data_IF_287857787334
#
_entry.id   IF_287857787334
#
_cell.length_a   1.000
_cell.length_b   1.000
_cell.length_c   1.000
_cell.angle_alpha   90.00
_cell.angle_beta   90.00
_cell.angle_gamma   90.00
#
_symmetry.space_group_name_H-M   'P 1'
#
loop_
_entity.id
_entity.type
_entity.pdbx_description
1 polymer ?
#
# COMPACT_ATOMS: atom_id res chain seq x y z
N UNK A 1 -3.29 13.36 -4.63
CA UNK A 1 -4.09 13.00 -4.48
C UNK A 1 -5.43 13.10 -2.98
N UNK A 2 -4.77 12.93 -2.06
CA UNK A 2 -5.60 12.98 -0.67
C UNK A 2 -5.26 14.50 0.13
N UNK A 3 -4.21 14.75 0.14
CA UNK A 3 -4.06 16.35 0.52
C UNK A 3 -4.83 17.22 -0.10
N UNK A 4 -4.57 17.04 -2.05
CA UNK A 4 -4.94 18.28 -2.88
C UNK A 4 -6.14 18.09 -3.43
N UNK A 5 -6.64 16.62 -3.48
CA UNK A 5 -7.59 16.75 -4.65
C UNK A 5 -6.95 16.30 -6.22
N UNK A 6 -5.59 16.78 -6.50
CA UNK A 6 -4.81 16.53 -7.43
C UNK A 6 -5.43 14.99 -8.56
N UNK A 7 -5.87 15.25 -9.39
CA UNK A 7 -6.40 14.26 -10.28
C UNK A 7 -5.34 13.38 -11.38
N UNK A 8 -4.02 14.29 -11.50
CA UNK A 8 -2.99 13.12 -12.17
C UNK A 8 -2.37 12.00 -10.87
N UNK A 9 -2.22 13.14 -10.25
CA UNK A 9 -1.67 11.60 -8.63
C UNK A 9 -2.88 10.89 -8.48
N UNK A 10 -3.81 11.03 -9.03
CA UNK A 10 -5.38 9.70 -8.29
C UNK A 10 -5.39 9.16 -9.21
N UNK A 11 -5.73 9.72 -10.68
CA UNK A 11 -5.20 8.23 -11.53
C UNK A 11 -3.92 7.63 -11.53
N UNK A 12 -2.78 7.66 -11.28
CA UNK A 12 -1.89 7.06 -11.03
C UNK A 12 -1.90 6.21 -10.02
N UNK A 13 -2.06 6.86 -9.24
CA UNK A 13 -2.18 5.36 -7.67
C UNK A 13 -3.02 4.83 -7.57
N UNK A 14 -4.44 4.89 -8.08
CA UNK A 14 -5.23 3.85 -8.78
C UNK A 14 -4.97 3.08 -9.17
N UNK A 15 -3.84 3.62 -11.01
CA UNK A 15 -3.53 2.20 -11.44
C UNK A 15 -2.97 1.34 -10.66
N UNK A 16 -1.65 1.96 -10.04
CA UNK A 16 -0.66 1.05 -9.42
C UNK A 16 -1.91 -0.48 -8.08
N UNK A 17 -2.48 0.58 -6.64
CA UNK A 17 -3.66 -0.13 -6.32
C UNK A 17 -4.52 -1.19 -6.82
N UNK A 18 -5.14 -0.64 -8.05
CA UNK A 18 -5.91 -2.00 -8.86
C UNK A 18 -4.88 -2.96 -9.18
N UNK A 19 -3.74 -3.02 -9.72
CA UNK A 19 -2.64 -3.50 -10.12
C UNK A 19 -2.22 -4.55 -9.34
N UNK A 20 -2.01 -4.04 -8.32
CA UNK A 20 -1.35 -5.10 -6.76
C UNK A 20 -2.09 -6.03 -6.19
N UNK A 21 -3.23 -4.92 -6.13
CA UNK A 21 -4.78 -6.14 -5.61
C UNK A 21 -4.82 -6.97 -6.39
N UNK A 22 -4.78 -6.70 -7.63
CA UNK A 22 -4.97 -7.78 -8.87
C UNK A 22 -4.00 -9.12 -8.63
N UNK A 23 -2.64 -8.04 -8.63
CA UNK A 23 -1.47 -9.06 -8.52
C UNK A 23 -1.27 -10.16 -7.41
N UNK A 24 -1.89 -9.40 -6.57
CA UNK A 24 -2.03 -10.32 -5.18
C UNK A 24 -2.93 -11.30 -5.04
N UNK A 25 -3.74 -11.59 -5.82
CA UNK A 25 -5.38 -12.01 -6.03
C UNK A 25 -5.78 -11.37 -4.56
N UNK A 26 -6.10 -10.27 -3.90
CA UNK A 26 -7.04 -10.14 -2.76
C UNK A 26 -6.48 -10.21 -1.61
N UNK A 27 -5.31 -10.44 -1.40
CA UNK A 27 -4.37 -11.35 -0.30
C UNK A 27 -3.34 -10.08 -0.24
N UNK A 28 -3.24 -9.26 1.45
CA UNK A 28 -1.60 -8.66 0.68
C UNK A 28 -0.71 -9.24 1.60
N UNK A 29 -0.67 -10.15 2.00
CA UNK A 29 0.20 -11.27 2.60
C UNK A 29 1.15 -11.59 1.13
N UNK A 30 0.47 -11.72 -0.09
CA UNK A 30 1.24 -12.55 -1.38
C UNK A 30 1.65 -11.24 -2.16
N UNK A 31 1.78 -10.09 -1.55
CA UNK A 31 2.63 -9.11 -2.04
C UNK A 31 4.03 -9.47 -1.75
N UNK A 32 4.75 -9.48 -2.89
CA UNK A 32 6.27 -9.37 -3.11
C UNK A 32 7.30 -8.26 -2.63
N UNK A 33 8.02 -8.83 -2.11
CA UNK A 33 9.52 -7.65 -1.61
C UNK A 33 9.76 -6.85 -2.99
N UNK A 34 9.27 -6.69 -4.46
CA UNK A 34 9.56 -6.42 -5.53
C UNK A 34 9.54 -6.63 -6.57
N UNK A 35 9.07 -5.93 -7.55
CA UNK A 35 8.48 -6.06 -8.97
C UNK A 35 9.30 -5.69 -10.09
N UNK A 36 9.42 -5.90 -10.54
CA UNK A 36 9.76 -5.43 -12.36
C UNK A 36 8.85 -4.39 -13.25
N UNK A 37 8.54 -3.82 -14.01
CA UNK A 37 8.43 -2.55 -14.11
C UNK A 37 7.47 -3.40 -15.31
N UNK A 38 7.53 -4.56 -15.96
CA UNK A 38 6.68 -5.40 -16.42
C UNK A 38 5.35 -5.84 -16.06
N UNK A 39 5.23 -6.22 -13.98
CA UNK A 39 4.56 -6.48 -13.21
C UNK A 39 4.87 -8.03 -12.82
N UNK A 40 6.10 -8.72 -13.10
CA UNK A 40 6.95 -9.97 -13.09
C UNK A 40 7.69 -9.67 -11.82
N UNK A 41 7.18 -10.25 -10.70
CA UNK A 41 8.12 -10.24 -9.31
C UNK A 41 9.50 -10.50 -9.55
N UNK A 42 10.83 -9.91 -8.95
CA UNK A 42 11.58 -9.97 -8.88
C UNK A 42 11.93 -11.33 -8.17
N UNK A 43 13.37 -12.07 -8.51
CA UNK A 43 14.06 -13.53 -7.94
C UNK A 43 14.39 -13.01 -6.43
N UNK A 44 13.70 -14.20 -5.53
CA UNK A 44 14.08 -14.10 -4.10
C UNK A 44 13.10 -12.73 -3.54
N UNK A 45 12.20 -12.16 -4.30
CA UNK A 45 11.12 -11.59 -3.61
C UNK A 45 9.59 -12.09 -2.91
N UNK A 46 9.66 -13.55 -2.85
CA UNK A 46 8.83 -14.55 -2.10
C UNK A 46 9.38 -14.04 -0.68
N UNK A 47 9.14 -12.93 0.11
CA UNK A 47 8.70 -12.58 1.61
C UNK A 47 7.91 -11.52 1.40
N UNK A 48 7.32 -12.03 2.63
CA UNK A 48 6.41 -10.63 2.86
C UNK A 48 7.64 -9.18 4.12
N UNK A 49 7.11 -8.14 3.80
CA UNK A 49 7.50 -6.71 4.37
C UNK A 49 6.32 -6.35 4.25
N UNK A 50 6.08 -5.85 5.22
CA UNK A 50 5.35 -4.09 5.43
C UNK A 50 5.68 -3.23 4.54
N UNK A 51 7.27 -3.24 4.60
CA UNK A 51 7.37 -1.34 3.53
C UNK A 51 6.94 -1.87 1.76
N UNK A 52 6.58 -2.75 1.49
CA UNK A 52 5.94 -2.84 0.31
C UNK A 52 4.48 -2.77 0.68
N UNK A 53 3.75 -3.30 1.36
CA UNK A 53 2.23 -3.27 1.48
C UNK A 53 1.83 -2.24 2.32
N UNK A 54 2.13 -1.96 3.38
CA UNK A 54 1.41 -0.14 3.48
C UNK A 54 1.21 0.78 3.02
N UNK A 55 2.37 1.33 2.17
CA UNK A 55 2.16 2.34 1.20
C UNK A 55 1.01 2.01 -0.11
N UNK A 56 0.81 0.61 0.03
CA UNK A 56 -0.53 0.15 -1.15
C UNK A 56 -2.16 0.79 -0.42
N UNK A 57 -2.30 0.93 0.84
CA UNK A 57 -3.27 0.75 1.45
C UNK A 57 -3.15 2.49 1.56
N UNK A 58 -2.56 3.30 1.47
CA UNK A 58 -2.29 4.56 1.31
C UNK A 58 -2.95 4.62 -0.52
N UNK A 59 -2.68 4.01 -1.35
CA UNK A 59 -2.68 3.82 -2.27
C UNK A 59 -4.31 4.14 -2.53
N UNK A 60 -4.77 2.90 -1.93
CA UNK A 60 -6.45 2.33 -1.80
C UNK A 60 -7.34 3.43 -1.72
N UNK A 61 -7.17 3.89 -0.41
CA UNK A 61 -8.01 5.33 0.12
C UNK A 61 -8.09 6.23 -1.05
N UNK A 62 -7.59 6.34 -1.86
CA UNK A 62 -7.78 6.60 -3.48
C UNK A 62 -9.04 6.29 -4.21
N UNK A 63 -9.58 5.51 -4.30
CA UNK A 63 -10.65 4.70 -4.63
C UNK A 63 -11.71 4.01 -3.95
N UNK A 64 -12.84 4.89 -3.65
CA UNK A 64 -14.04 3.95 -2.61
C UNK A 64 -14.27 2.20 -2.88
N UNK A 65 -13.77 2.18 -4.36
CA UNK A 65 -14.27 0.75 -4.07
C UNK A 65 -13.41 -0.37 -3.87
N UNK A 66 -12.02 0.39 -3.51
CA UNK A 66 -11.09 -0.77 -2.72
C UNK A 66 -10.91 -0.68 -1.45
N UNK A 67 -12.40 -0.33 -0.42
CA UNK A 67 -12.65 -0.21 0.75
C UNK A 67 -12.23 -1.63 1.46
N UNK A 68 -12.61 -2.70 1.00
CA UNK A 68 -12.06 -4.02 1.53
C UNK A 68 -11.00 -4.31 1.44
N UNK A 69 -10.69 -4.15 0.15
CA UNK A 69 -8.85 -3.82 0.14
C UNK A 69 -8.07 -3.14 1.11
N UNK A 70 -8.67 -1.74 1.03
CA UNK A 70 -7.51 -0.58 2.11
C UNK A 70 -8.24 -1.39 3.68
N UNK A 71 -9.15 -1.76 4.08
CA UNK A 71 -9.23 -2.72 5.43
C UNK A 71 -7.82 -4.16 5.50
N UNK A 72 -7.83 -5.01 4.25
CA UNK A 72 -7.05 -6.15 4.23
C UNK A 72 -5.72 -5.64 4.49
N UNK A 73 -5.09 -4.41 3.89
CA UNK A 73 -4.00 -4.09 4.01
C UNK A 73 -3.47 -3.57 5.48
N UNK A 74 -4.94 -2.76 5.83
CA UNK A 74 -4.41 -2.03 7.08
C UNK A 74 -4.32 -3.54 8.24
N UNK A 75 -5.17 -4.26 8.11
CA UNK A 75 -4.78 -5.67 8.94
C UNK A 75 -3.76 -6.64 9.28
N UNK A 76 -3.58 -6.45 7.41
CA UNK A 76 -1.93 -6.74 7.80
C UNK A 76 -0.52 -6.27 7.98
N UNK A 77 -0.80 -5.08 8.34
CA UNK A 77 0.19 -4.32 9.01
C UNK A 77 -0.08 -3.46 10.26
N UNK A 78 -0.63 -3.18 10.81
CA UNK A 78 -0.96 -2.21 12.21
C UNK A 78 -0.75 -2.96 13.21
N UNK A 79 -0.23 -4.02 13.30
CA UNK A 79 0.34 -4.64 14.44
C UNK A 79 1.82 -5.13 14.22
N UNK A 80 2.21 -5.11 13.06
CA UNK A 80 3.71 -5.66 12.57
C UNK A 80 4.77 -4.88 13.45
N UNK A 81 6.38 -5.33 13.68
CA UNK A 81 7.12 -4.37 13.81
C UNK A 81 8.14 -5.80 13.11
N UNK A 82 9.21 -4.75 11.92
CA UNK A 82 9.83 -5.95 11.75
C UNK A 82 11.50 -5.22 12.12
N UNK A 83 11.34 -4.25 10.88
CA UNK A 83 12.91 -3.25 11.68
C UNK A 83 13.03 -1.89 11.43
N UNK A 84 13.59 -1.38 11.38
CA UNK A 84 13.52 0.10 11.60
C UNK A 84 13.04 0.80 10.39
N UNK A 85 13.48 0.04 9.21
CA UNK A 85 12.75 0.38 7.33
C UNK A 85 11.43 0.50 7.73
N UNK A 86 10.79 -0.72 7.85
CA UNK A 86 9.19 -0.76 7.62
C UNK A 86 8.54 -0.60 8.73
N UNK A 87 9.22 -0.57 10.01
CA UNK A 87 8.44 0.58 10.74
C UNK A 87 8.08 1.49 10.62
N UNK A 88 9.11 2.24 10.16
CA UNK A 88 9.51 3.84 10.19
C UNK A 88 8.16 4.24 8.83
N UNK A 89 8.34 3.42 7.94
CA UNK A 89 6.95 3.38 6.95
C UNK A 89 5.44 3.11 7.10
N UNK A 90 5.36 2.13 7.96
CA UNK A 90 4.24 1.48 8.62
C UNK A 90 3.86 2.83 9.43
N UNK A 91 4.74 3.34 10.28
CA UNK A 91 3.83 4.85 11.01
C UNK A 91 3.26 6.03 9.94
N UNK A 92 4.38 6.08 8.80
CA UNK A 92 3.85 7.36 7.79
C UNK A 92 2.77 7.26 7.75
N UNK A 93 2.58 5.21 6.86
CA UNK A 93 0.80 4.33 5.73
C UNK A 93 0.09 5.17 6.85
N UNK A 94 0.34 3.98 8.57
CA UNK A 94 -0.74 3.82 9.14
C UNK A 94 -1.29 5.58 9.55
N UNK A 95 -0.37 6.75 9.66
CA UNK A 95 -0.75 8.12 10.12
C UNK A 95 -1.94 8.90 8.87
N UNK A 96 -1.68 8.67 7.71
CA UNK A 96 -2.25 8.96 6.51
C UNK A 96 -3.88 7.57 5.96
N UNK A 97 -3.78 6.64 6.47
CA UNK A 97 -4.79 5.58 6.72
C UNK A 97 -6.09 5.88 7.88
N UNK A 98 -5.30 6.37 9.13
CA UNK A 98 -6.27 7.00 10.10
C UNK A 98 -6.25 8.43 10.12
N UNK A 99 -5.94 9.03 8.90
CA UNK A 99 -6.49 10.32 8.69
C UNK A 99 -6.33 11.36 10.00
N UNK A 100 -5.08 11.18 10.58
CA UNK A 100 -3.89 11.49 11.23
C UNK A 100 -2.82 12.19 10.59
N UNK A 101 -2.77 12.32 8.78
CA UNK A 101 -1.44 13.43 8.75
C UNK A 101 -2.15 14.44 8.05
N UNK A 102 -1.83 15.42 8.76
CA UNK A 102 -2.13 16.68 8.26
C UNK A 102 -1.35 17.64 7.19
N UNK A 103 -1.52 18.48 6.31
CA UNK A 103 -0.83 19.07 5.28
C UNK A 103 -1.12 20.63 6.16
N UNK A 104 0.30 21.04 6.67
CA UNK A 104 0.52 22.13 7.06
C UNK A 104 -0.26 23.40 6.57
#
# INVERSE_FOLDING_TARGET
ALLHDDSLSRFLVQKISHWIESSAEGDPLRIRSGYELSGEPLPDSDYFTTFFVAPMGVAAMNDPAQQEWLNAVYDAVYDQHIDYYEDSIDLLCMMVMSGNFWSP
#
